data_IF_708320442470
#
_entry.id   IF_708320442470
#
_cell.length_a   1.000
_cell.length_b   1.000
_cell.length_c   1.000
_cell.angle_alpha   90.00
_cell.angle_beta   90.00
_cell.angle_gamma   90.00
#
_symmetry.space_group_name_H-M   'P 1'
#
loop_
_entity.id
_entity.type
_entity.pdbx_description
1 polymer ?
#
# COMPACT_ATOMS: atom_id res chain seq x y z
N UNK A 1 21.93 9.40 10.43
CA UNK A 1 21.58 7.83 10.79
C UNK A 1 21.81 6.93 9.19
N UNK A 2 22.50 5.74 9.55
CA UNK A 2 22.65 5.66 8.14
C UNK A 2 21.47 4.76 8.33
N UNK A 3 20.96 4.49 7.34
CA UNK A 3 19.39 4.04 6.89
C UNK A 3 20.28 2.76 6.28
N UNK A 4 20.38 1.88 6.75
CA UNK A 4 21.48 0.56 6.40
C UNK A 4 19.68 -0.12 5.67
N UNK A 5 19.85 -0.38 4.38
CA UNK A 5 18.91 -1.42 4.02
C UNK A 5 19.29 -2.46 4.36
N UNK A 6 18.77 -3.47 5.31
CA UNK A 6 18.71 -4.23 6.14
C UNK A 6 18.29 -5.80 5.31
N UNK A 7 18.31 -5.47 3.79
CA UNK A 7 17.65 -6.21 3.02
C UNK A 7 18.83 -7.42 2.70
N UNK A 8 19.83 -7.22 3.35
CA UNK A 8 21.56 -7.62 2.79
C UNK A 8 21.21 -8.72 3.97
N UNK A 9 21.06 -8.50 5.16
CA UNK A 9 20.83 -9.72 6.29
C UNK A 9 20.26 -10.74 5.46
N UNK A 10 19.44 -11.02 4.75
CA UNK A 10 18.64 -11.90 4.34
C UNK A 10 19.62 -12.56 3.18
N UNK A 11 19.82 -14.00 3.08
CA UNK A 11 20.01 -15.04 2.61
C UNK A 11 19.09 -15.11 1.75
N UNK A 12 18.81 -14.75 0.34
CA UNK A 12 17.17 -15.63 -0.40
C UNK A 12 17.71 -16.73 -1.25
N UNK A 13 19.18 -16.63 -1.72
CA UNK A 13 19.87 -17.85 -2.54
C UNK A 13 19.09 -19.12 -1.88
N UNK A 14 19.07 -19.15 -0.35
CA UNK A 14 19.00 -20.99 0.15
C UNK A 14 18.07 -20.62 1.68
N UNK A 15 17.59 -19.68 1.11
CA UNK A 15 16.34 -19.57 2.29
C UNK A 15 14.96 -20.25 1.94
N UNK A 16 14.19 -21.14 2.53
CA UNK A 16 13.09 -22.29 2.50
C UNK A 16 12.07 -20.82 2.24
N UNK A 17 10.26 -21.16 1.58
CA UNK A 17 9.33 -20.47 1.48
C UNK A 17 8.89 -20.37 3.34
N UNK A 18 9.01 -21.46 3.71
CA UNK A 18 8.31 -20.86 5.42
C UNK A 18 9.45 -19.92 5.92
N UNK A 19 10.70 -19.99 5.59
CA UNK A 19 11.85 -19.25 6.52
C UNK A 19 11.76 -17.78 5.80
N UNK A 20 10.93 -17.56 4.84
CA UNK A 20 10.63 -16.26 4.54
C UNK A 20 9.31 -15.78 4.59
N UNK A 21 8.38 -16.44 4.73
CA UNK A 21 6.89 -16.32 5.46
C UNK A 21 7.27 -15.72 6.86
N UNK A 22 7.83 -16.34 7.67
CA UNK A 22 8.53 -16.07 9.30
C UNK A 22 8.96 -14.72 8.88
N UNK A 23 9.70 -13.96 8.00
CA UNK A 23 10.69 -13.19 7.54
C UNK A 23 9.89 -12.05 7.10
N UNK A 24 8.70 -12.33 6.62
CA UNK A 24 8.13 -11.13 5.58
C UNK A 24 7.56 -9.90 6.36
N UNK A 25 7.50 -9.59 7.90
CA UNK A 25 7.23 -8.64 9.15
C UNK A 25 8.06 -7.69 8.74
N UNK A 26 9.14 -8.64 8.91
CA UNK A 26 10.86 -8.05 8.46
C UNK A 26 11.36 -7.14 7.60
N UNK A 27 10.99 -8.46 6.79
CA UNK A 27 11.17 -8.00 5.16
C UNK A 27 10.49 -6.38 4.32
N UNK A 28 9.33 -6.61 5.26
CA UNK A 28 8.08 -5.47 4.49
C UNK A 28 8.55 -3.83 5.65
N UNK A 29 8.94 -4.53 6.41
CA UNK A 29 9.40 -3.36 7.84
C UNK A 29 10.89 -2.53 7.27
N UNK A 30 11.42 -3.11 6.66
CA UNK A 30 12.84 -2.90 6.39
C UNK A 30 12.99 -2.16 4.88
N UNK A 31 12.11 -2.96 3.81
CA UNK A 31 11.86 -1.97 2.47
C UNK A 31 11.57 -0.56 2.80
N UNK A 32 12.25 0.32 2.70
CA UNK A 32 12.20 1.77 2.87
C UNK A 32 11.31 2.36 1.56
N UNK A 33 11.20 2.00 0.69
CA UNK A 33 11.08 2.42 -0.96
C UNK A 33 10.52 1.54 -1.48
N UNK A 34 9.49 1.74 -2.24
CA UNK A 34 8.86 1.58 -3.13
C UNK A 34 8.05 -0.41 -2.78
N UNK A 35 7.76 -1.16 -3.56
CA UNK A 35 7.23 -2.70 -3.32
C UNK A 35 8.53 -3.62 -3.22
N UNK A 36 7.93 -4.12 -2.20
CA UNK A 36 9.37 -5.77 -1.74
C UNK A 36 9.07 -6.50 -3.37
N UNK A 37 8.24 -6.53 -3.86
CA UNK A 37 8.13 -7.22 -5.37
C UNK A 37 9.09 -6.85 -6.11
N UNK A 38 9.36 -5.59 -6.22
CA UNK A 38 10.13 -5.17 -7.09
C UNK A 38 11.67 -4.98 -6.57
N UNK A 39 11.86 -5.68 -5.96
CA UNK A 39 13.27 -5.41 -5.13
C UNK A 39 14.31 -7.03 -6.21
N UNK A 40 15.03 -6.56 -6.78
CA UNK A 40 15.79 -7.31 -7.36
C UNK A 40 16.18 -8.35 -6.78
N UNK A 41 16.73 -8.38 -5.34
CA UNK A 41 17.21 -9.08 -4.68
C UNK A 41 16.41 -10.65 -4.74
N UNK A 42 14.69 -10.14 -4.19
CA UNK A 42 13.70 -11.08 -3.90
C UNK A 42 13.50 -11.75 -5.95
N UNK A 43 14.08 -11.30 -6.90
CA UNK A 43 13.43 -11.13 -7.96
C UNK A 43 13.37 -13.32 -8.13
N UNK A 44 14.45 -13.49 -7.76
CA UNK A 44 14.68 -14.88 -8.23
C UNK A 44 14.27 -15.81 -7.04
N UNK A 45 14.30 -15.82 -6.21
CA UNK A 45 13.53 -15.91 -5.35
C UNK A 45 11.32 -16.28 -5.41
N UNK A 46 11.15 -15.37 -5.92
CA UNK A 46 9.57 -15.06 -6.19
C UNK A 46 9.21 -15.56 -7.13
N UNK A 47 10.37 -15.56 -8.28
CA UNK A 47 10.37 -16.87 -9.36
C UNK A 47 10.37 -17.83 -9.26
N UNK A 48 11.00 -18.50 -8.38
CA UNK A 48 11.30 -19.61 -7.78
C UNK A 48 9.92 -20.35 -7.02
N UNK A 49 9.51 -19.19 -6.09
CA UNK A 49 8.27 -19.95 -5.42
C UNK A 49 6.95 -18.79 -5.55
N UNK A 50 6.21 -19.62 -6.67
CA UNK A 50 4.92 -18.25 -7.31
C UNK A 50 4.01 -18.08 -5.91
N UNK A 51 4.32 -19.17 -4.67
CA UNK A 51 2.84 -18.80 -3.54
C UNK A 51 3.36 -17.72 -2.80
N UNK A 52 4.69 -17.77 -2.53
CA UNK A 52 5.27 -16.86 -2.07
C UNK A 52 4.99 -15.09 -2.70
N UNK A 53 5.16 -15.20 -4.17
CA UNK A 53 4.93 -13.99 -4.90
C UNK A 53 3.52 -13.56 -5.14
N UNK A 54 3.03 -14.38 -4.71
CA UNK A 54 1.21 -13.96 -4.19
C UNK A 54 1.09 -13.53 -3.24
N UNK A 55 1.94 -13.84 -2.17
CA UNK A 55 1.05 -13.49 -0.86
C UNK A 55 1.66 -11.97 -0.41
N UNK A 56 3.20 -11.65 -1.35
CA UNK A 56 4.21 -11.05 -1.60
C UNK A 56 2.95 -10.00 -1.74
N UNK A 57 2.01 -10.06 -2.89
CA UNK A 57 1.51 -9.06 -3.61
C UNK A 57 0.08 -8.50 -3.21
N UNK A 58 0.00 -9.83 -2.01
CA UNK A 58 -1.65 -9.70 -1.62
C UNK A 58 -1.37 -8.71 -0.73
N UNK A 59 -0.28 -8.88 0.45
CA UNK A 59 0.40 -8.02 1.57
C UNK A 59 0.45 -6.09 0.89
N UNK A 60 1.42 -6.62 -0.32
CA UNK A 60 1.46 -4.77 -0.97
C UNK A 60 -0.01 -4.38 -1.25
N UNK A 61 -0.62 -4.90 -1.90
CA UNK A 61 -2.36 -4.48 -1.94
C UNK A 61 -3.00 -3.64 -0.43
N UNK A 62 -2.90 -4.88 0.32
CA UNK A 62 -3.33 -4.65 1.96
C UNK A 62 -3.05 -3.38 2.36
N UNK A 63 -1.77 -3.14 1.96
CA UNK A 63 -0.87 -2.02 2.62
C UNK A 63 -1.27 -0.58 1.88
N UNK A 64 -1.43 -1.13 0.68
CA UNK A 64 -1.92 0.25 -0.29
C UNK A 64 -3.23 0.72 -0.06
N UNK A 65 -4.51 -0.32 0.09
CA UNK A 65 -5.68 0.04 0.56
C UNK A 65 -5.41 0.60 2.25
N UNK A 66 -4.92 0.13 2.98
CA UNK A 66 -4.74 1.01 4.50
C UNK A 66 -3.92 2.02 4.01
N UNK A 67 -2.96 2.60 3.37
CA UNK A 67 -2.72 3.81 3.16
C UNK A 67 -3.62 5.22 2.89
N UNK A 68 -4.51 4.63 2.26
CA UNK A 68 -5.44 4.93 1.17
C UNK A 68 -6.70 5.74 2.43
N UNK A 69 -6.59 4.60 3.46
CA UNK A 69 -7.65 4.76 5.12
C UNK A 69 -7.06 5.72 6.35
N UNK A 70 -5.73 6.39 6.00
CA UNK A 70 -4.85 6.88 6.80
C UNK A 70 -4.30 8.27 5.72
N UNK A 71 -4.91 8.48 4.97
CA UNK A 71 -4.69 9.81 4.19
C UNK A 71 -5.77 10.35 4.25
N UNK A 72 -5.29 12.03 4.63
CA UNK A 72 -6.73 12.90 5.60
C UNK A 72 -7.67 12.92 4.57
N UNK A 73 -8.93 12.58 4.87
CA UNK A 73 -10.09 13.12 3.83
C UNK A 73 -10.14 14.71 4.39
N UNK A 74 -9.78 15.36 3.19
CA UNK A 74 -10.49 16.71 2.87
C UNK A 74 -11.77 17.08 3.30
N UNK A 75 -11.79 17.53 4.48
CA UNK A 75 -13.15 18.53 4.54
C UNK A 75 -13.37 18.99 3.45
N UNK A 76 -14.27 18.82 2.87
CA UNK A 76 -14.21 19.37 1.79
C UNK A 76 -14.19 21.32 1.25
N UNK A 77 -14.19 21.79 0.76
CA UNK A 77 -13.65 23.46 1.23
C UNK A 77 -15.38 24.00 1.20
N UNK A 78 -15.28 24.99 2.77
CA UNK A 78 -16.78 25.87 3.09
C UNK A 78 -17.35 26.74 1.36
N UNK A 79 -16.54 26.81 0.94
CA UNK A 79 -16.77 27.25 -0.82
C UNK A 79 -17.99 25.89 -1.57
N UNK A 80 -17.11 25.15 -1.20
CA UNK A 80 -18.04 23.84 -1.75
C UNK A 80 -19.63 23.32 -1.25
N UNK A 81 -19.45 23.25 0.47
CA UNK A 81 -20.65 23.43 1.00
C UNK A 81 -21.70 24.59 0.95
N UNK A 82 -21.34 25.71 0.39
CA UNK A 82 -21.69 26.93 0.58
C UNK A 82 -22.81 27.04 -0.95
N UNK A 83 -21.58 26.34 -2.12
CA UNK A 83 -22.87 26.02 -3.32
C UNK A 83 -23.76 24.99 -3.44
N UNK A 84 -23.49 23.43 -2.49
CA UNK A 84 -24.37 22.56 -2.15
C UNK A 84 -25.39 23.18 -1.83
N UNK A 85 -25.35 24.38 -0.95
CA UNK A 85 -26.40 25.05 0.33
C UNK A 85 -27.28 26.02 -0.64
N UNK A 86 -26.51 26.20 -1.50
CA UNK A 86 -27.54 27.41 -2.33
C UNK A 86 -28.42 26.30 -3.21
N UNK A 87 -27.91 25.15 -3.91
CA UNK A 87 -28.65 24.18 -4.74
C UNK A 87 -29.51 23.75 -4.22
N UNK A 88 -29.80 23.55 -3.02
CA UNK A 88 -30.78 22.64 -2.46
C UNK A 88 -32.23 23.61 -1.95
N UNK A 89 -31.79 24.98 -2.02
CA UNK A 89 -33.03 26.12 -1.78
C UNK A 89 -33.64 26.10 -3.32
N UNK A 90 -33.12 25.64 -4.10
CA UNK A 90 -33.45 26.06 -5.76
C UNK A 90 -34.29 24.55 -6.08
N UNK A 91 -35.70 24.27 -5.08
CA UNK A 91 -36.89 23.64 -5.64
C UNK A 91 -37.11 24.33 -6.87
N UNK A 92 -37.50 23.69 -8.16
CA UNK A 92 -38.16 23.73 -9.45
C UNK A 92 -39.44 24.11 -9.10
N UNK A 93 -39.79 25.28 -8.60
CA UNK A 93 -41.29 26.15 -8.74
C UNK A 93 -42.25 25.44 -9.77
N UNK A 94 -43.22 24.57 -9.59
CA UNK A 94 -43.85 24.09 -10.62
C UNK A 94 -44.41 25.24 -11.34
N UNK A 95 -43.98 25.85 -12.51
CA UNK A 95 -44.30 26.96 -13.74
C UNK A 95 -46.33 26.62 -13.65
N UNK A 96 -46.91 27.67 -13.36
CA UNK A 96 -48.04 28.20 -13.23
C UNK A 96 -48.84 28.39 -14.70
#
# INVERSE_FOLDING_TARGET
MNDQNTLDNFNFDTMTQADFEERLPEIFATHTTGKVSDDPRLQPFLAAHPDAAALVRDLETIAEHARSLFEPVHEPSEDLWAKIQSRMGEDPEPES
#
